data_IF_701021491642
#
_entry.id   IF_701021491642
#
_cell.length_a   1.000
_cell.length_b   1.000
_cell.length_c   1.000
_cell.angle_alpha   90.00
_cell.angle_beta   90.00
_cell.angle_gamma   90.00
#
_symmetry.space_group_name_H-M   'P 1'
#
loop_
_entity.id
_entity.type
_entity.pdbx_description
1 polymer ?
#
# COMPACT_ATOMS: atom_id res chain seq x y z
N UNK A 1 8.11 -3.49 9.18
CA UNK A 1 8.34 -1.60 9.26
C UNK A 1 6.93 -1.26 9.78
N UNK A 2 5.88 -1.76 10.11
CA UNK A 2 4.80 -1.48 10.19
C UNK A 2 4.65 -1.61 11.60
N UNK A 3 4.62 -2.54 12.02
CA UNK A 3 4.24 -3.55 13.51
C UNK A 3 6.08 -3.08 14.19
N UNK A 4 7.08 -3.35 13.63
CA UNK A 4 8.73 -3.67 14.19
C UNK A 4 8.87 -1.87 14.27
N UNK A 5 8.73 -0.95 13.81
CA UNK A 5 9.16 0.39 13.58
C UNK A 5 10.53 0.08 13.11
N UNK A 6 11.37 -0.56 12.76
CA UNK A 6 12.25 -0.97 12.28
C UNK A 6 12.48 -1.73 10.82
N UNK A 7 13.52 -1.52 9.97
CA UNK A 7 13.69 -1.35 8.72
C UNK A 7 14.04 -3.02 8.80
N UNK A 8 13.47 -4.27 7.97
CA UNK A 8 14.45 -5.58 7.74
C UNK A 8 15.40 -5.93 7.32
N UNK A 9 15.69 -4.76 6.27
CA UNK A 9 17.11 -4.89 5.51
C UNK A 9 18.40 -4.60 6.23
N UNK A 10 18.26 -3.27 7.03
CA UNK A 10 19.19 -2.89 7.29
C UNK A 10 19.31 -2.08 8.81
N UNK A 11 17.78 -2.56 9.44
CA UNK A 11 17.71 -1.88 10.74
C UNK A 11 17.70 -1.08 11.82
N UNK A 12 17.36 -0.01 10.23
CA UNK A 12 17.20 1.60 10.59
C UNK A 12 16.14 1.31 11.21
N UNK A 13 16.03 2.86 11.96
CA UNK A 13 14.36 2.73 12.53
C UNK A 13 13.46 4.31 12.46
N UNK A 14 15.07 5.01 11.20
CA UNK A 14 14.61 6.21 10.21
C UNK A 14 13.31 5.81 9.42
N UNK A 15 12.12 5.74 10.04
CA UNK A 15 10.81 5.23 8.85
C UNK A 15 9.81 5.79 8.83
N UNK A 16 9.24 6.32 7.82
CA UNK A 16 8.54 7.26 7.22
C UNK A 16 7.39 6.68 7.39
N UNK A 17 5.97 6.69 7.01
CA UNK A 17 4.69 6.62 6.09
C UNK A 17 4.01 7.83 5.67
N UNK A 18 3.83 7.15 4.46
CA UNK A 18 3.02 8.08 3.62
C UNK A 18 1.63 7.30 3.24
N UNK A 19 1.12 8.46 3.35
CA UNK A 19 -0.70 7.94 3.82
C UNK A 19 -1.02 7.51 2.39
N UNK A 20 -2.24 6.50 2.20
CA UNK A 20 -2.58 6.20 0.36
C UNK A 20 -3.72 7.29 0.24
N UNK A 21 -3.46 7.81 -0.82
CA UNK A 21 -5.05 8.34 -0.99
C UNK A 21 -5.02 8.31 -2.76
N UNK A 22 -6.49 8.73 -2.76
CA UNK A 22 -7.10 8.31 -4.62
C UNK A 22 -7.19 9.99 -5.12
N UNK A 23 -6.68 10.01 -5.96
CA UNK A 23 -7.01 11.54 -6.83
C UNK A 23 -7.51 10.82 -8.12
N UNK A 24 -7.82 12.19 -8.90
CA UNK A 24 -8.69 12.01 -10.27
C UNK A 24 -7.89 11.11 -11.17
N UNK A 25 -8.51 10.42 -11.69
CA UNK A 25 -7.84 9.41 -12.33
C UNK A 25 -7.08 8.30 -12.40
N UNK A 26 -7.50 7.91 -11.24
CA UNK A 26 -6.29 7.05 -9.73
C UNK A 26 -4.90 7.43 -9.41
N UNK A 27 -4.93 8.75 -9.95
CA UNK A 27 -3.14 9.13 -9.27
C UNK A 27 -3.76 8.73 -7.65
N UNK A 28 -2.05 9.19 -7.10
CA UNK A 28 -1.84 8.53 -5.93
C UNK A 28 -1.61 7.26 -5.19
N UNK A 29 -1.32 7.00 -4.08
CA UNK A 29 -0.92 5.74 -3.45
C UNK A 29 -2.37 4.54 -3.46
N UNK A 30 -2.65 3.68 -4.75
CA UNK A 30 -3.65 3.37 -4.60
C UNK A 30 -3.83 2.48 -5.27
N UNK A 31 -4.77 0.95 -5.30
CA UNK A 31 -4.78 0.10 -6.18
C UNK A 31 -5.95 0.08 -7.13
N UNK A 32 -6.25 -0.29 -8.13
CA UNK A 32 -7.69 0.18 -9.11
C UNK A 32 -7.92 -1.02 -9.04
N UNK A 33 -9.37 -1.39 -8.37
CA UNK A 33 -9.84 -2.64 -8.31
C UNK A 33 -11.06 -2.72 -9.50
N UNK A 34 -11.29 -1.07 -10.48
CA UNK A 34 -12.18 -0.90 -11.33
C UNK A 34 -11.82 -0.27 -12.25
N UNK A 35 -12.50 0.41 -13.39
CA UNK A 35 -12.29 1.42 -14.08
C UNK A 35 -12.83 2.68 -13.64
N UNK A 36 -13.03 3.05 -12.43
CA UNK A 36 -13.55 4.57 -11.61
C UNK A 36 -12.32 4.58 -10.82
N UNK A 37 -12.24 6.01 -10.59
CA UNK A 37 -11.99 6.15 -9.10
C UNK A 37 -12.84 5.65 -7.75
N UNK A 38 -13.85 5.51 -7.97
CA UNK A 38 -14.54 4.65 -6.48
C UNK A 38 -14.10 3.59 -6.82
N UNK A 39 -13.38 2.77 -7.43
CA UNK A 39 -12.80 1.68 -7.32
C UNK A 39 -11.13 1.40 -6.79
N UNK A 40 -10.97 2.30 -6.53
CA UNK A 40 -9.19 2.79 -5.95
C UNK A 40 -9.12 2.06 -4.92
N UNK A 41 -8.54 1.53 -3.94
CA UNK A 41 -8.19 1.25 -2.68
C UNK A 41 -7.04 1.69 -2.36
N UNK A 42 -6.79 2.13 -1.25
CA UNK A 42 -5.84 3.56 -0.88
C UNK A 42 -4.61 2.52 -0.10
N UNK A 43 -3.38 2.32 -0.73
CA UNK A 43 -2.22 1.95 -0.01
C UNK A 43 -0.93 3.08 0.61
N UNK A 44 -0.92 2.51 1.69
CA UNK A 44 0.07 3.03 2.96
C UNK A 44 1.57 2.64 2.38
N UNK A 45 2.39 3.17 2.42
CA UNK A 45 3.53 3.36 2.31
C UNK A 45 4.77 3.49 3.46
N UNK A 46 5.42 2.10 3.57
CA UNK A 46 6.31 2.69 5.14
C UNK A 46 8.13 2.67 4.27
N UNK A 47 8.54 3.63 4.03
CA UNK A 47 9.70 3.84 4.06
C UNK A 47 11.00 3.60 5.02
N UNK A 48 11.62 3.18 4.76
CA UNK A 48 13.46 3.18 5.20
C UNK A 48 13.84 4.81 4.83
N UNK A 49 13.66 5.37 5.33
CA UNK A 49 15.00 6.67 4.84
C UNK A 49 16.55 6.28 4.69
N UNK A 50 16.95 5.09 5.36
CA UNK A 50 18.03 4.86 5.17
C UNK A 50 18.95 4.35 3.98
N UNK A 51 17.90 2.76 3.86
CA UNK A 51 18.13 2.03 2.80
C UNK A 51 16.81 2.36 1.05
N UNK A 52 16.45 3.16 1.60
CA UNK A 52 14.93 2.53 0.61
C UNK A 52 13.76 1.78 0.06
N UNK A 53 13.98 0.79 1.25
CA UNK A 53 13.29 -0.22 1.58
C UNK A 53 12.00 -0.20 1.46
N UNK A 54 11.08 -0.26 1.06
CA UNK A 54 9.53 0.28 1.05
C UNK A 54 8.93 -0.95 0.87
N UNK A 55 7.23 -0.87 1.90
CA UNK A 55 6.62 -1.67 2.29
C UNK A 55 5.20 -1.21 2.11
N UNK A 56 4.28 -2.08 1.06
CA UNK A 56 2.73 -1.21 1.03
C UNK A 56 1.77 -2.46 1.94
N UNK A 57 0.95 -1.80 2.19
CA UNK A 57 0.37 -2.07 3.36
C UNK A 57 -1.50 -1.44 2.87
N UNK A 58 -2.51 -2.38 2.92
CA UNK A 58 -3.86 -2.28 2.89
C UNK A 58 -4.28 -2.38 3.81
N UNK A 59 -5.07 -1.17 4.30
CA UNK A 59 -5.80 -1.39 5.27
C UNK A 59 -6.60 -1.97 5.60
N UNK A 60 -7.23 -3.08 6.62
CA UNK A 60 -7.50 -4.16 6.61
C UNK A 60 -9.41 -4.67 5.83
N UNK A 61 -9.56 -3.25 6.01
CA UNK A 61 -11.49 -3.37 6.06
C UNK A 61 -11.53 -3.41 4.32
N UNK A 62 -10.58 -2.75 3.62
CA UNK A 62 -10.20 -2.71 2.26
C UNK A 62 -9.49 -4.10 1.69
N UNK A 63 -9.08 -4.67 2.32
CA UNK A 63 -8.39 -6.34 2.00
C UNK A 63 -9.73 -6.95 1.02
N UNK A 64 -10.50 -6.87 1.47
CA UNK A 64 -11.49 -7.96 1.12
C UNK A 64 -11.96 -7.27 -0.74
N UNK A 65 -12.27 -6.11 -0.56
CA UNK A 65 -12.40 -5.24 -1.67
C UNK A 65 -11.62 -5.40 -2.91
N UNK A 66 -10.20 -5.49 -2.48
CA UNK A 66 -9.21 -6.01 -3.39
C UNK A 66 -9.22 -7.74 -3.90
N UNK A 67 -9.63 -8.68 -2.74
CA UNK A 67 -9.37 -10.09 -3.33
C UNK A 67 -10.80 -10.09 -4.14
N UNK A 68 -11.80 -9.59 -4.20
CA UNK A 68 -13.10 -9.87 -5.02
C UNK A 68 -13.01 -9.14 -6.13
N UNK A 69 -11.96 -7.88 -6.54
CA UNK A 69 -12.01 -7.47 -7.76
C UNK A 69 -11.77 -8.54 -9.00
N UNK A 70 -12.05 -8.19 -10.19
CA UNK A 70 -12.13 -8.92 -11.39
C UNK A 70 -10.68 -8.84 -11.78
N UNK A 71 -9.77 -7.54 -11.52
CA UNK A 71 -8.45 -7.76 -11.79
C UNK A 71 -7.63 -8.69 -10.83
N UNK A 72 -7.94 -9.16 -9.53
CA UNK A 72 -7.04 -10.09 -8.99
C UNK A 72 -7.23 -11.57 -9.36
N UNK A 73 -5.90 -12.11 -9.77
CA UNK A 73 -5.60 -13.52 -9.54
C UNK A 73 -5.13 -13.95 -8.43
N UNK A 74 -5.54 -15.65 -7.85
CA UNK A 74 -4.82 -15.96 -7.31
C UNK A 74 -3.26 -16.32 -7.28
N UNK A 75 -2.16 -16.21 -6.79
CA UNK A 75 -0.84 -16.39 -6.32
C UNK A 75 -0.61 -17.76 -6.94
N UNK A 76 -1.25 -18.28 -5.26
CA UNK A 76 -0.76 -19.57 -5.56
C UNK A 76 -1.92 -20.01 -5.48
#
# INVERSE_FOLDING_TARGET
MKNTKMCPKCQSTNIIRIDGYSGAYGSGNNVMTGSTIFSAVNVNRYICCSCGFTEEWIDKEDIEKIATSKKAKRYI
#
